data_IF_864208351929
#
_entry.id   IF_864208351929
#
_cell.length_a   1.000
_cell.length_b   1.000
_cell.length_c   1.000
_cell.angle_alpha   90.00
_cell.angle_beta   90.00
_cell.angle_gamma   90.00
#
_symmetry.space_group_name_H-M   'P 1'
#
loop_
_entity.id
_entity.type
_entity.pdbx_description
1 polymer ?
#
# COMPACT_ATOMS: atom_id res chain seq x y z
N UNK A 1 -31.87 9.45 -7.76
CA UNK A 1 -30.49 9.76 -7.90
C UNK A 1 -29.88 9.21 -6.48
N UNK A 2 -29.98 7.91 -6.39
CA UNK A 2 -28.99 7.65 -5.30
C UNK A 2 -27.56 8.35 -5.38
N UNK A 3 -26.71 8.91 -4.20
CA UNK A 3 -25.74 8.76 -3.67
C UNK A 3 -25.13 7.59 -3.21
N UNK A 4 -24.66 6.98 -3.95
CA UNK A 4 -23.79 5.92 -3.69
C UNK A 4 -22.18 6.17 -3.19
N UNK A 5 -22.49 6.70 -1.92
CA UNK A 5 -20.98 6.88 -1.53
C UNK A 5 -20.52 5.72 -0.67
N UNK A 6 -20.25 4.98 -1.60
CA UNK A 6 -19.09 3.58 -1.41
C UNK A 6 -17.96 4.77 -1.11
N UNK A 7 -17.55 4.98 0.19
CA UNK A 7 -16.35 5.91 0.20
C UNK A 7 -15.32 4.80 -0.06
N UNK A 8 -14.73 4.75 -1.61
CA UNK A 8 -13.60 4.12 -2.26
C UNK A 8 -12.37 4.39 -1.00
N UNK A 9 -12.65 3.23 -0.53
CA UNK A 9 -11.09 2.62 0.27
C UNK A 9 -9.77 2.73 -0.34
N UNK A 10 -8.44 3.12 -0.15
CA UNK A 10 -7.74 3.26 -1.34
C UNK A 10 -7.22 2.24 -1.41
N UNK A 11 -7.68 1.22 -0.66
CA UNK A 11 -6.92 -0.11 -0.77
C UNK A 11 -8.14 -1.25 -0.85
N UNK A 12 -8.01 -2.62 -1.87
CA UNK A 12 -8.56 -3.27 -2.23
C UNK A 12 -8.34 -4.96 -2.16
N UNK A 13 -8.67 -5.68 -1.73
CA UNK A 13 -8.13 -7.34 -1.45
C UNK A 13 -8.35 -7.64 -2.79
N UNK A 14 -6.87 -8.31 -3.75
CA UNK A 14 -7.13 -9.24 -4.91
C UNK A 14 -7.20 -10.22 -4.01
N UNK A 15 -7.38 -11.54 -5.42
CA UNK A 15 -8.07 -12.92 -5.17
C UNK A 15 -6.70 -13.77 -4.85
N UNK A 16 -5.36 -13.15 -5.32
CA UNK A 16 -4.34 -14.22 -4.17
C UNK A 16 -4.41 -13.77 -3.09
N UNK A 17 -5.29 -12.80 -2.52
CA UNK A 17 -5.06 -12.59 -1.17
C UNK A 17 -3.76 -10.97 -0.50
N UNK A 18 -3.34 -10.64 -1.98
CA UNK A 18 -2.69 -9.66 -1.54
C UNK A 18 -3.82 -8.31 -1.37
N UNK A 19 -2.99 -7.32 -0.59
CA UNK A 19 -3.88 -5.86 -0.94
C UNK A 19 -2.82 -5.01 -1.81
N UNK A 20 -3.89 -4.19 -2.77
CA UNK A 20 -3.15 -3.28 -3.22
C UNK A 20 -4.00 -2.01 -3.01
N UNK A 21 -3.16 -0.75 -2.70
CA UNK A 21 -3.20 0.61 -2.81
C UNK A 21 -3.39 1.23 -4.01
N UNK A 22 -4.31 2.30 -3.97
CA UNK A 22 -4.62 2.88 -5.27
C UNK A 22 -3.45 4.03 -5.95
N UNK A 23 -2.26 3.55 -5.46
CA UNK A 23 -1.04 4.40 -5.89
C UNK A 23 -0.50 3.50 -6.88
N UNK A 24 -0.61 1.76 -6.63
CA UNK A 24 -0.18 0.60 -7.74
C UNK A 24 0.46 0.17 -6.69
N UNK A 25 1.03 0.34 -5.24
CA UNK A 25 1.77 -0.49 -4.19
C UNK A 25 0.74 -1.67 -3.92
N UNK A 26 1.72 -2.84 -3.71
CA UNK A 26 1.28 -4.03 -3.45
C UNK A 26 1.42 -4.72 -2.05
N UNK A 27 0.79 -4.92 -1.05
CA UNK A 27 1.41 -5.59 -0.08
C UNK A 27 1.16 -7.18 0.02
N UNK A 28 1.87 -8.00 0.33
CA UNK A 28 1.67 -9.56 0.87
C UNK A 28 1.94 -10.03 1.75
N UNK A 29 0.95 -11.05 2.58
CA UNK A 29 1.22 -11.65 3.61
C UNK A 29 2.04 -12.47 3.14
N UNK A 30 3.63 -12.70 4.09
CA UNK A 30 4.51 -13.88 3.89
C UNK A 30 4.28 -15.08 4.89
N UNK A 31 3.01 -14.83 6.02
CA UNK A 31 2.52 -15.40 7.04
C UNK A 31 3.08 -15.64 7.89
N UNK A 32 3.79 -14.25 8.23
CA UNK A 32 4.16 -13.57 9.35
C UNK A 32 3.86 -12.17 9.86
N UNK A 33 4.36 -11.51 8.19
CA UNK A 33 4.16 -9.59 8.12
C UNK A 33 3.57 -9.50 6.99
N UNK A 34 3.01 -8.72 7.02
CA UNK A 34 2.70 -7.79 5.36
C UNK A 34 3.86 -6.72 5.42
N UNK A 35 4.33 -7.10 3.65
CA UNK A 35 5.28 -6.19 3.32
C UNK A 35 4.79 -6.00 1.89
N UNK A 36 5.67 -4.91 1.55
CA UNK A 36 5.53 -4.37 0.04
C UNK A 36 6.32 -6.05 -1.11
N UNK A 37 5.60 -6.07 -1.52
CA UNK A 37 6.08 -7.23 -2.65
C UNK A 37 7.46 -6.30 -3.30
N UNK A 38 8.11 -7.20 -3.47
CA UNK A 38 9.41 -6.33 -4.07
C UNK A 38 8.97 -5.65 -5.73
N UNK A 39 8.61 -6.28 -6.61
CA UNK A 39 8.05 -5.44 -7.85
C UNK A 39 7.75 -3.74 -7.11
N UNK A 40 6.57 -3.89 -6.11
CA UNK A 40 6.19 -3.03 -6.04
C UNK A 40 7.05 -1.87 -5.12
N UNK A 41 7.88 -2.43 -4.18
CA UNK A 41 8.39 -1.75 -3.58
C UNK A 41 9.92 -1.05 -4.08
N UNK A 42 10.14 -1.86 -5.28
CA UNK A 42 11.00 -1.38 -6.08
C UNK A 42 10.34 0.17 -6.77
N UNK A 43 9.72 -0.27 -7.67
CA UNK A 43 8.68 0.76 -7.76
C UNK A 43 8.41 2.31 -7.05
N UNK A 44 7.88 2.14 -6.07
CA UNK A 44 7.78 2.92 -5.13
C UNK A 44 8.92 3.52 -4.86
N UNK A 45 9.85 2.98 -4.29
CA UNK A 45 11.16 3.84 -4.07
C UNK A 45 11.63 4.42 -5.23
N UNK A 46 11.64 3.95 -6.16
CA UNK A 46 12.39 4.68 -7.56
C UNK A 46 11.38 5.91 -7.62
N UNK A 47 10.29 5.79 -7.90
CA UNK A 47 8.99 6.76 -7.64
C UNK A 47 9.21 8.01 -6.66
N UNK A 48 9.69 7.38 -5.70
CA UNK A 48 9.52 8.74 -4.21
C UNK A 48 10.62 9.46 -4.34
N UNK A 49 12.25 8.53 -5.04
CA UNK A 49 13.55 9.42 -5.10
C UNK A 49 13.61 10.16 -6.30
N UNK A 50 12.70 9.54 -7.78
CA UNK A 50 12.93 10.74 -8.60
C UNK A 50 12.12 11.65 -9.19
N UNK A 51 10.78 11.26 -8.92
CA UNK A 51 9.44 12.02 -8.72
C UNK A 51 9.15 13.12 -7.68
N UNK A 52 9.61 12.11 -6.60
CA UNK A 52 8.68 13.47 -5.70
C UNK A 52 10.16 13.95 -4.78
N UNK A 53 11.17 13.82 -5.09
CA UNK A 53 12.83 14.54 -4.65
C UNK A 53 13.09 13.63 -3.29
N UNK A 54 12.35 12.97 -2.98
CA UNK A 54 12.72 12.55 -1.61
C UNK A 54 13.78 11.58 -1.18
N UNK A 55 14.70 12.19 -0.27
CA UNK A 55 15.76 11.13 0.25
C UNK A 55 15.65 9.80 0.49
N UNK A 56 16.31 9.08 0.77
CA UNK A 56 16.50 7.89 0.89
C UNK A 56 15.27 7.38 2.20
N UNK A 57 15.56 8.23 2.94
CA UNK A 57 14.90 8.09 4.16
C UNK A 57 13.48 8.23 4.82
N UNK A 58 13.51 9.26 3.90
CA UNK A 58 11.87 9.86 3.34
C UNK A 58 10.74 8.79 2.33
N UNK A 59 11.41 8.18 1.65
CA UNK A 59 11.08 6.94 0.79
C UNK A 59 10.56 5.72 1.67
N UNK A 60 11.47 5.58 2.77
CA UNK A 60 11.45 4.28 3.57
C UNK A 60 10.21 5.03 4.32
N UNK A 61 10.60 6.05 5.44
CA UNK A 61 9.47 6.50 6.21
C UNK A 61 8.00 6.13 6.00
N UNK A 62 7.83 6.87 4.29
CA UNK A 62 6.56 6.10 3.99
C UNK A 62 6.28 5.22 3.41
N UNK A 63 7.22 4.01 2.81
CA UNK A 63 7.28 3.05 2.65
C UNK A 63 6.27 2.74 3.95
N UNK A 64 7.22 2.52 5.24
CA UNK A 64 6.30 1.83 6.17
C UNK A 64 5.46 2.63 6.55
N UNK A 65 4.79 3.91 6.72
CA UNK A 65 3.42 4.07 7.09
C UNK A 65 2.52 3.67 5.61
N UNK A 66 3.06 3.19 4.58
CA UNK A 66 2.00 3.15 3.58
C UNK A 66 1.40 1.55 4.20
N UNK A 67 2.64 0.74 4.62
CA UNK A 67 2.38 -0.70 5.32
C UNK A 67 1.80 -0.74 6.44
N UNK A 68 1.98 0.45 6.86
CA UNK A 68 0.67 0.45 8.35
C UNK A 68 -0.32 0.65 8.54
N UNK A 69 -0.57 1.40 7.25
CA UNK A 69 -2.23 1.70 7.00
C UNK A 69 -3.01 0.78 6.28
N UNK A 70 -2.13 0.07 5.16
CA UNK A 70 -2.69 -0.99 4.92
C UNK A 70 -2.56 -2.16 6.04
N UNK A 71 -2.09 -2.81 6.60
CA UNK A 71 -2.28 -3.81 7.69
C UNK A 71 -3.12 -2.97 8.77
N UNK A 72 -3.74 -1.73 9.04
CA UNK A 72 -5.29 -1.44 9.88
C UNK A 72 -6.12 -1.48 8.86
N UNK A 73 -6.07 -1.18 7.60
CA UNK A 73 -7.54 -1.23 7.35
C UNK A 73 -7.69 -2.99 6.94
N UNK A 74 -6.85 -3.81 7.04
CA UNK A 74 -6.89 -5.17 6.54
C UNK A 74 -7.26 -5.67 7.92
N UNK A 75 -6.62 -5.24 9.32
CA UNK A 75 -7.59 -5.64 10.81
C UNK A 75 -8.87 -5.18 10.77
N UNK A 76 -9.16 -3.77 10.34
CA UNK A 76 -10.70 -2.94 10.51
C UNK A 76 -11.79 -4.34 9.53
N UNK A 77 -11.44 -5.13 8.69
CA UNK A 77 -12.18 -5.81 7.54
C UNK A 77 -12.88 -7.13 8.09
N UNK A 78 -12.25 -7.50 9.56
CA UNK A 78 -12.22 -8.74 10.21
C UNK A 78 -12.80 -8.45 11.77
#
# INVERSE_FOLDING_TARGET
MTTDTTTATAWTLLSNGNVQHRSGVVLCNDGQRWKMTEVSGLDFVLTSLRVKGLSVDEAKSLADALILEGVRWIMALH
#
